data_IF_472631401480
#
_entry.id   IF_472631401480
#
_cell.length_a   1.000
_cell.length_b   1.000
_cell.length_c   1.000
_cell.angle_alpha   90.00
_cell.angle_beta   90.00
_cell.angle_gamma   90.00
#
_symmetry.space_group_name_H-M   'P 1'
#
loop_
_entity.id
_entity.type
_entity.pdbx_description
1 polymer ?
#
# COMPACT_ATOMS: atom_id res chain seq x y z
N UNK A 1 2.07 -14.75 -6.12
CA UNK A 1 2.64 -14.63 -5.66
C UNK A 1 2.64 -14.58 -4.20
N UNK A 2 3.57 -14.87 -3.23
CA UNK A 2 3.67 -15.06 -2.04
C UNK A 2 4.98 -13.51 -1.62
N UNK A 3 4.32 -12.45 -0.77
CA UNK A 3 5.19 -11.55 -0.79
C UNK A 3 5.96 -11.32 0.92
N UNK A 4 5.09 -12.61 1.71
CA UNK A 4 5.89 -12.35 2.44
C UNK A 4 7.38 -11.84 3.47
N UNK A 5 7.84 -11.68 4.35
CA UNK A 5 8.78 -10.73 4.75
C UNK A 5 9.68 -9.35 3.46
N UNK A 6 8.90 -9.33 2.13
CA UNK A 6 9.01 -8.12 1.33
C UNK A 6 8.73 -6.29 1.84
N UNK A 7 9.12 -5.77 1.84
CA UNK A 7 8.78 -4.51 1.82
C UNK A 7 7.98 -3.67 0.09
N UNK A 8 6.77 -3.16 0.17
CA UNK A 8 6.14 -2.79 -1.01
C UNK A 8 6.37 -1.17 -0.73
N UNK A 9 6.44 -0.23 -1.39
CA UNK A 9 6.62 1.41 -1.11
C UNK A 9 5.30 1.48 -2.72
N UNK A 10 4.30 1.85 -2.35
CA UNK A 10 3.49 2.44 -3.33
C UNK A 10 3.09 3.88 -3.26
N UNK A 11 3.43 4.66 -4.33
CA UNK A 11 3.42 6.26 -4.67
C UNK A 11 2.26 6.15 -5.53
N UNK A 12 1.16 7.16 -4.62
CA UNK A 12 -0.24 7.75 -4.95
C UNK A 12 -1.21 6.38 -4.62
N UNK A 13 -0.37 6.07 -3.74
CA UNK A 13 -0.88 4.64 -2.81
C UNK A 13 -2.50 5.24 -2.20
N UNK A 14 -3.13 6.23 -2.08
CA UNK A 14 -4.16 6.96 -1.55
C UNK A 14 -5.06 6.55 -1.76
N UNK A 15 -5.46 6.68 -3.30
CA UNK A 15 -6.84 5.98 -4.00
C UNK A 15 -6.35 5.18 -5.22
N UNK A 16 -7.55 5.04 -5.92
CA UNK A 16 -7.87 4.11 -7.13
C UNK A 16 -7.19 2.58 -6.81
N UNK A 17 -6.60 2.83 -8.19
CA UNK A 17 -5.44 1.85 -8.40
C UNK A 17 -3.86 1.70 -7.33
N UNK A 18 -3.40 3.01 -7.11
CA UNK A 18 -2.50 2.72 -5.95
C UNK A 18 -3.25 2.33 -4.96
N UNK A 19 -3.98 2.70 -4.01
CA UNK A 19 -4.78 1.73 -3.29
C UNK A 19 -4.97 0.28 -3.13
N UNK A 20 -5.49 0.18 -4.11
CA UNK A 20 -6.17 -1.15 -4.75
C UNK A 20 -4.51 -2.27 -5.14
N UNK A 21 -3.46 -1.81 -5.29
CA UNK A 21 -2.24 -2.78 -5.62
C UNK A 21 -1.67 -2.13 -3.98
N UNK A 22 -1.50 -1.38 -3.13
CA UNK A 22 -1.35 -0.97 -1.48
C UNK A 22 -1.87 -2.50 -0.86
N UNK A 23 -3.21 -2.38 -0.82
CA UNK A 23 -3.79 -3.66 -0.48
C UNK A 23 -4.00 -5.07 -0.63
N UNK A 24 -3.60 -5.07 -1.68
CA UNK A 24 -2.80 -6.43 -2.36
C UNK A 24 -1.95 -6.62 -1.98
N UNK A 25 -0.55 -5.87 -1.94
CA UNK A 25 0.76 -6.51 -1.43
C UNK A 25 0.61 -7.12 0.03
N UNK A 26 -0.38 -5.78 0.83
CA UNK A 26 -0.48 -6.14 2.54
C UNK A 26 -1.26 -7.85 2.08
N UNK A 27 -2.00 -7.70 2.06
CA UNK A 27 -2.91 -9.21 1.70
C UNK A 27 -2.17 -10.41 1.22
N UNK A 28 -0.74 -10.15 0.96
CA UNK A 28 -0.02 -11.32 0.45
C UNK A 28 0.90 -11.12 0.90
N UNK A 29 1.18 -10.70 2.28
CA UNK A 29 2.29 -10.68 3.69
C UNK A 29 3.21 -9.23 3.39
N UNK A 30 3.25 -8.65 2.39
CA UNK A 30 4.34 -7.56 2.71
C UNK A 30 4.10 -6.93 3.78
N UNK A 31 5.12 -6.14 3.68
CA UNK A 31 4.99 -4.76 4.83
C UNK A 31 5.09 -3.28 3.99
N UNK A 32 4.02 -2.80 3.32
CA UNK A 32 3.21 -1.62 2.89
C UNK A 32 3.93 -0.34 3.58
N UNK A 33 4.40 0.41 2.46
CA UNK A 33 4.45 1.75 2.65
C UNK A 33 4.10 2.57 1.58
N UNK A 34 2.85 3.48 2.11
CA UNK A 34 1.97 4.22 1.21
C UNK A 34 2.39 5.38 1.22
N UNK A 35 2.60 6.09 0.05
CA UNK A 35 3.12 7.59 -0.37
C UNK A 35 1.88 7.99 -0.91
N UNK A 36 2.04 9.09 -0.63
CA UNK A 36 0.42 10.35 -1.26
C UNK A 36 0.96 11.41 -1.35
N UNK A 37 -0.13 12.17 -1.96
CA UNK A 37 0.22 13.74 -1.61
C UNK A 37 -0.52 14.32 -0.69
N UNK A 38 -1.52 13.46 -0.52
CA UNK A 38 -3.09 13.57 0.56
C UNK A 38 -2.52 12.72 1.89
N UNK A 39 -1.79 13.05 2.82
CA UNK A 39 -1.26 12.25 3.77
C UNK A 39 -2.33 11.54 4.90
N UNK A 40 -3.48 12.26 4.72
CA UNK A 40 -4.47 11.45 5.56
C UNK A 40 -5.08 10.11 4.56
N UNK A 41 -4.85 10.53 3.45
CA UNK A 41 -5.68 9.34 2.26
C UNK A 41 -4.66 8.22 2.58
N UNK A 42 -3.32 8.58 2.25
CA UNK A 42 -2.40 8.09 2.61
C UNK A 42 -2.36 6.98 3.78
N UNK A 43 -2.87 7.32 5.02
CA UNK A 43 -2.83 6.72 5.97
C UNK A 43 -4.04 6.09 6.52
N UNK A 44 -5.33 5.96 5.49
CA UNK A 44 -6.42 5.33 5.67
C UNK A 44 -6.47 4.23 4.53
N UNK A 45 -5.05 3.98 3.91
CA UNK A 45 -5.05 2.85 2.91
C UNK A 45 -4.79 1.45 4.14
N UNK A 46 -3.57 1.27 4.30
CA UNK A 46 -3.38 -0.02 5.18
C UNK A 46 -2.64 0.95 6.62
N UNK A 47 -3.32 -0.39 7.62
CA UNK A 47 -2.52 -0.35 8.89
C UNK A 47 -2.33 -1.77 9.05
#
# INVERSE_FOLDING_TARGET
>A
MDFAGKVALVTGGGNGIGRATALGFAERGAAVVVVDLDGDAAAETVS
#
